data_IF_474122314329
#
_entry.id   IF_474122314329
#
_cell.length_a   1.000
_cell.length_b   1.000
_cell.length_c   1.000
_cell.angle_alpha   90.00
_cell.angle_beta   90.00
_cell.angle_gamma   90.00
#
_symmetry.space_group_name_H-M   'P 1'
#
loop_
_entity.id
_entity.type
_entity.pdbx_description
1 polymer ?
#
# COMPACT_ATOMS: atom_id res chain seq x y z
N UNK A 1 12.68 -16.09 -28.94
CA UNK A 1 13.84 -15.80 -27.78
C UNK A 1 13.61 -16.55 -26.51
N UNK A 2 14.42 -17.61 -26.32
CA UNK A 2 14.45 -18.41 -24.86
C UNK A 2 14.82 -17.66 -23.84
N UNK A 3 14.97 -16.32 -23.53
CA UNK A 3 14.60 -15.76 -22.02
C UNK A 3 15.36 -14.09 -22.19
N UNK A 4 13.95 -13.82 -21.85
CA UNK A 4 13.89 -12.14 -22.05
C UNK A 4 14.27 -11.29 -20.17
N UNK A 5 15.07 -11.01 -20.02
CA UNK A 5 14.93 -10.01 -18.47
C UNK A 5 15.23 -8.20 -18.94
N UNK A 6 14.69 -7.49 -17.90
CA UNK A 6 14.33 -6.10 -17.85
C UNK A 6 15.92 -5.90 -17.00
N UNK A 7 16.86 -5.53 -17.34
CA UNK A 7 18.01 -5.51 -17.07
C UNK A 7 18.06 -4.19 -16.00
N UNK A 8 17.62 -2.98 -16.13
CA UNK A 8 17.40 -1.76 -15.25
C UNK A 8 16.93 -2.02 -14.28
N UNK A 9 16.04 -2.54 -14.04
CA UNK A 9 14.73 -2.18 -13.07
C UNK A 9 15.60 -2.30 -11.09
N UNK A 10 15.72 -1.73 -10.98
CA UNK A 10 15.97 -1.40 -9.38
C UNK A 10 14.80 -1.21 -8.72
N UNK A 11 14.67 -2.22 -7.56
CA UNK A 11 13.88 -2.56 -6.28
C UNK A 11 14.01 -2.38 -5.12
N UNK A 12 13.49 -1.81 -4.64
CA UNK A 12 14.00 -1.13 -3.01
C UNK A 12 12.90 -1.50 -2.45
N UNK A 13 12.69 -2.72 -1.61
CA UNK A 13 11.89 -3.07 -0.69
C UNK A 13 11.86 -1.77 0.51
N UNK A 14 10.90 -1.23 0.96
CA UNK A 14 10.86 0.14 2.27
C UNK A 14 9.40 -0.39 2.95
N UNK A 15 8.53 -0.56 2.59
CA UNK A 15 7.32 -0.52 3.24
C UNK A 15 6.39 -1.74 3.07
N UNK A 16 7.04 -3.19 2.08
CA UNK A 16 6.60 -4.41 2.03
C UNK A 16 5.05 -3.95 1.28
N UNK A 17 5.11 -2.71 0.16
CA UNK A 17 3.71 -2.57 0.02
C UNK A 17 3.74 -2.74 -1.79
N UNK A 18 2.58 -3.06 -2.22
CA UNK A 18 2.08 -2.65 -3.33
C UNK A 18 3.11 -1.22 -4.00
N UNK A 19 2.69 -0.10 -3.72
CA UNK A 19 3.35 0.91 -3.93
C UNK A 19 4.96 0.75 -4.01
N UNK A 20 5.51 0.02 -3.72
CA UNK A 20 7.33 -0.09 -3.40
C UNK A 20 7.47 -0.52 -4.86
N UNK A 21 6.54 -1.54 -5.35
CA UNK A 21 6.67 -2.46 -6.67
C UNK A 21 6.18 -1.70 -7.87
N UNK A 22 4.99 -1.22 -7.69
CA UNK A 22 4.79 -0.28 -8.70
C UNK A 22 5.90 1.10 -8.74
N UNK A 23 6.14 1.81 -7.74
CA UNK A 23 7.41 2.51 -8.25
C UNK A 23 8.44 2.38 -8.72
N UNK A 24 8.85 0.99 -8.37
CA UNK A 24 10.11 0.25 -9.14
C UNK A 24 9.86 -0.05 -10.77
N UNK A 25 9.04 -0.25 -11.12
CA UNK A 25 8.35 -0.58 -12.16
C UNK A 25 7.57 0.72 -13.61
N UNK A 26 7.13 1.50 -12.71
CA UNK A 26 7.36 3.26 -13.13
C UNK A 26 7.93 3.68 -13.17
N UNK A 27 9.21 4.14 -12.22
CA UNK A 27 10.15 4.68 -12.56
C UNK A 27 11.72 4.24 -13.77
N UNK A 28 11.66 3.01 -13.51
CA UNK A 28 12.37 2.54 -14.55
C UNK A 28 11.58 2.11 -16.17
N UNK A 29 10.26 2.47 -16.30
CA UNK A 29 9.61 3.01 -17.38
C UNK A 29 9.55 4.14 -18.31
N UNK A 30 10.11 5.12 -16.89
CA UNK A 30 10.10 6.33 -17.55
C UNK A 30 9.09 7.33 -17.24
N UNK A 31 7.70 6.10 -16.69
CA UNK A 31 6.57 6.76 -16.71
C UNK A 31 5.95 7.67 -15.17
N UNK A 32 7.11 7.43 -14.08
CA UNK A 32 7.03 8.30 -13.13
C UNK A 32 8.06 8.74 -12.64
N UNK A 33 8.52 10.12 -12.53
CA UNK A 33 9.89 10.67 -12.43
C UNK A 33 10.19 11.30 -10.97
N UNK A 34 8.90 11.70 -10.48
CA UNK A 34 8.68 12.29 -8.74
C UNK A 34 9.14 10.97 -7.84
N UNK A 35 9.67 11.58 -6.68
CA UNK A 35 9.89 10.40 -5.56
C UNK A 35 8.74 9.60 -5.26
N UNK A 36 9.06 8.49 -4.56
CA UNK A 36 8.28 7.43 -4.30
C UNK A 36 7.24 8.09 -3.57
N UNK A 37 7.36 8.76 -2.45
CA UNK A 37 6.43 9.16 -1.23
C UNK A 37 5.27 10.27 -2.19
N UNK A 38 5.79 10.59 -3.89
CA UNK A 38 4.62 11.36 -4.14
C UNK A 38 4.08 10.03 -5.05
N UNK A 39 4.25 8.99 -5.58
CA UNK A 39 3.56 7.70 -5.87
C UNK A 39 2.60 7.47 -4.76
N UNK A 40 2.95 7.51 -3.49
CA UNK A 40 2.53 6.90 -2.36
C UNK A 40 1.03 7.76 -1.91
N UNK A 41 1.42 9.27 -1.98
CA UNK A 41 0.62 10.09 -1.86
C UNK A 41 -0.63 10.10 -3.01
N UNK A 42 0.00 10.40 -4.06
CA UNK A 42 -0.87 10.47 -5.30
C UNK A 42 -2.12 9.23 -5.95
N UNK A 43 -1.56 7.94 -4.86
CA UNK A 43 -2.27 7.24 -5.16
C UNK A 43 -3.18 6.84 -3.90
N UNK A 44 -3.30 7.52 -2.89
CA UNK A 44 -3.56 7.53 -1.66
C UNK A 44 -3.11 6.40 -0.55
N UNK A 45 -2.00 5.45 -1.20
CA UNK A 45 -2.31 4.05 -0.42
C UNK A 45 -1.29 4.78 1.15
N UNK A 46 -0.81 5.02 0.88
CA UNK A 46 0.16 5.94 2.18
C UNK A 46 -0.86 6.60 3.30
N UNK A 47 -2.16 7.06 2.86
CA UNK A 47 -3.47 7.24 3.65
C UNK A 47 -4.36 6.28 4.10
N UNK A 48 -3.61 4.67 3.60
CA UNK A 48 -4.74 3.52 4.11
C UNK A 48 -4.17 3.01 5.39
N UNK A 49 -5.22 2.88 6.50
CA UNK A 49 -4.91 2.39 7.78
C UNK A 49 -6.06 1.55 7.96
N UNK A 50 -5.44 0.37 7.93
CA UNK A 50 -6.57 -0.69 8.75
C UNK A 50 -6.39 -1.75 9.43
N UNK A 51 -6.31 -2.38 10.83
CA UNK A 51 -6.10 -3.21 12.08
C UNK A 51 -6.86 -4.57 11.68
N UNK A 52 -6.40 -5.60 11.84
CA UNK A 52 -7.31 -6.12 12.60
C UNK A 52 -7.05 -6.18 14.06
N UNK A 53 -8.35 -6.45 15.04
CA UNK A 53 -8.63 -5.95 16.07
C UNK A 53 -7.70 -6.90 17.23
N UNK A 54 -7.30 -7.81 16.86
CA UNK A 54 -5.66 -9.14 17.28
C UNK A 54 -4.58 -8.71 16.92
N UNK A 55 -4.72 -7.56 15.99
CA UNK A 55 -2.97 -6.67 15.54
C UNK A 55 -2.26 -8.24 14.46
N UNK A 56 -2.85 -8.88 13.87
CA UNK A 56 -2.23 -9.19 13.16
C UNK A 56 -1.34 -8.79 11.93
N UNK A 57 -0.34 -9.73 11.69
CA UNK A 57 0.85 -9.23 10.25
C UNK A 57 -0.18 -8.97 8.90
N UNK A 58 -1.47 -9.23 8.68
CA UNK A 58 -2.33 -9.72 7.77
C UNK A 58 -2.71 -8.16 7.59
N UNK A 59 -3.04 -7.04 9.35
CA UNK A 59 -3.32 -5.80 9.42
C UNK A 59 -2.92 -4.96 7.80
N UNK A 60 -1.44 -5.07 7.63
CA UNK A 60 -1.02 -4.36 6.53
C UNK A 60 -1.49 -4.53 5.21
N UNK A 61 -2.41 -5.98 4.67
CA UNK A 61 -2.70 -6.48 3.35
C UNK A 61 -3.98 -6.39 3.23
N UNK A 62 -4.56 -6.69 3.83
CA UNK A 62 -5.79 -7.18 4.37
C UNK A 62 -6.88 -6.07 4.01
N UNK A 63 -7.09 -5.47 2.32
CA UNK A 63 -8.06 -4.80 1.71
C UNK A 63 -8.39 -4.82 0.33
N UNK A 64 -8.93 -4.72 -0.03
CA UNK A 64 -9.38 -5.05 -1.90
C UNK A 64 -8.54 -4.94 -3.21
N UNK A 65 -7.54 -5.76 -3.02
CA UNK A 65 -6.24 -5.41 -4.09
C UNK A 65 -6.78 -4.89 -5.32
N UNK A 66 -8.19 -5.44 -5.60
CA UNK A 66 -8.30 -5.87 -7.29
C UNK A 66 -9.00 -4.18 -7.37
N UNK A 67 -9.99 -3.86 -6.36
CA UNK A 67 -10.08 -2.36 -6.32
C UNK A 67 -9.22 -1.19 -5.87
N UNK A 68 -8.27 -1.02 -5.34
CA UNK A 68 -7.64 -0.86 -5.07
C UNK A 68 -6.73 -0.34 -5.80
N UNK A 69 -5.72 -1.26 -6.29
CA UNK A 69 -4.65 -1.21 -7.56
C UNK A 69 -5.00 -0.60 -8.74
N UNK A 70 -6.37 -1.20 -8.92
CA UNK A 70 -6.82 -0.54 -10.63
C UNK A 70 -6.62 1.00 -10.11
N UNK A 71 -7.46 1.40 -8.99
CA UNK A 71 -7.94 3.26 -8.73
C UNK A 71 -6.50 3.41 -8.72
N UNK A 72 -5.76 2.90 -7.97
CA UNK A 72 -4.28 3.81 -7.75
C UNK A 72 -3.26 3.87 -8.66
N UNK A 73 -3.89 2.89 -9.79
CA UNK A 73 -3.31 3.42 -11.92
C UNK A 73 -4.11 4.61 -12.31
N UNK A 74 -5.13 4.27 -12.09
CA UNK A 74 -5.94 5.53 -12.70
C UNK A 74 -5.57 6.88 -12.24
N UNK A 75 -5.50 7.60 -10.77
CA UNK A 75 -4.89 8.28 -10.16
C UNK A 75 -3.69 8.67 -10.51
N UNK A 76 -2.95 8.18 -11.33
CA UNK A 76 -1.85 8.51 -11.94
C UNK A 76 -1.63 8.39 -13.33
N UNK A 77 -3.08 8.04 -13.95
CA UNK A 77 -2.66 8.27 -15.60
C UNK A 77 -2.42 6.62 -16.23
N UNK A 78 -2.24 5.99 -15.59
CA UNK A 78 -1.68 4.69 -15.94
C UNK A 78 -2.82 3.28 -15.99
N UNK A 79 -2.64 2.92 -17.17
CA UNK A 79 -4.08 1.85 -17.68
C UNK A 79 -3.18 0.53 -16.84
N UNK A 80 -3.90 -0.51 -16.38
CA UNK A 80 -3.62 -1.87 -16.14
C UNK A 80 -4.84 -2.70 -16.22
N UNK A 81 -4.56 -4.09 -16.64
CA UNK A 81 -5.42 -5.53 -16.64
C UNK A 81 -4.82 -5.92 -15.10
N UNK A 82 -5.00 -6.56 -14.47
CA UNK A 82 -5.13 -7.12 -13.32
C UNK A 82 -6.36 -8.85 -13.14
N UNK A 83 -5.27 -9.29 -11.77
CA UNK A 83 -6.63 -10.75 -11.52
C UNK A 83 -6.19 -10.88 -10.36
N UNK A 84 -7.13 -11.30 -9.21
CA UNK A 84 -6.56 -11.83 -7.77
C UNK A 84 -8.59 -12.66 -7.45
N UNK A 85 -7.43 -13.55 -7.23
CA UNK A 85 -8.62 -15.21 -6.89
C UNK A 85 -7.68 -16.17 -5.81
N UNK A 86 -8.33 -17.66 -5.26
CA UNK A 86 -8.00 -18.15 -4.66
C UNK A 86 -7.18 -19.55 -5.52
N UNK A 87 -6.01 -20.07 -5.53
CA UNK A 87 -5.81 -20.99 -5.66
C UNK A 87 -6.43 -22.79 -5.72
N UNK A 88 -7.42 -22.57 -4.78
CA UNK A 88 -7.68 -23.30 -4.78
C UNK A 88 -9.13 -23.73 -5.38
N UNK A 89 -10.01 -22.50 -6.18
CA UNK A 89 -10.48 -22.45 -7.35
C UNK A 89 -10.42 -23.62 -8.44
N UNK A 90 -11.76 -23.91 -8.87
CA UNK A 90 -11.06 -25.24 -9.56
C UNK A 90 -10.87 -24.17 -11.73
N UNK A 91 -11.16 -23.11 -11.66
CA UNK A 91 -10.48 -22.91 -12.55
C UNK A 91 -9.12 -21.85 -12.42
N UNK A 92 -8.45 -22.42 -11.29
CA UNK A 92 -6.91 -21.76 -11.28
C UNK A 92 -6.30 -21.83 -12.26
N UNK A 93 -6.12 -23.38 -12.77
CA UNK A 93 -5.44 -23.57 -13.79
C UNK A 93 -5.36 -23.07 -15.01
N UNK A 94 -6.71 -22.10 -15.61
CA UNK A 94 -6.84 -20.95 -16.27
C UNK A 94 -6.64 -20.14 -16.31
N UNK A 95 -6.97 -19.16 -15.31
CA UNK A 95 -6.26 -18.20 -14.40
C UNK A 95 -4.88 -18.12 -14.64
N UNK A 96 -4.34 -19.19 -14.30
CA UNK A 96 -2.43 -19.36 -14.10
C UNK A 96 -1.95 -19.34 -15.51
N UNK A 97 -2.83 -19.87 -15.91
CA UNK A 97 -2.37 -19.66 -17.56
C UNK A 97 -2.12 -18.37 -18.21
N UNK A 98 -3.61 -17.82 -18.04
CA UNK A 98 -3.73 -16.37 -18.68
C UNK A 98 -2.60 -15.91 -17.89
N UNK A 99 -2.20 -15.40 -16.72
CA UNK A 99 -1.45 -15.03 -16.02
C UNK A 99 -0.13 -14.77 -16.41
N UNK A 100 0.41 -15.69 -17.10
CA UNK A 100 1.67 -16.08 -17.49
C UNK A 100 1.76 -15.56 -18.71
N UNK A 101 0.56 -15.79 -19.75
CA UNK A 101 0.61 -15.10 -20.56
C UNK A 101 0.42 -13.69 -20.98
N UNK A 102 -0.23 -13.01 -19.76
CA UNK A 102 -0.11 -11.74 -19.84
C UNK A 102 1.02 -10.90 -19.31
N UNK A 103 1.82 -11.38 -18.06
CA UNK A 103 3.02 -11.38 -17.78
C UNK A 103 4.20 -11.12 -18.72
N UNK A 104 4.03 -12.50 -19.48
CA UNK A 104 5.36 -12.16 -20.29
C UNK A 104 4.31 -11.41 -21.76
N UNK A 105 3.60 -11.28 -21.82
CA UNK A 105 3.14 -9.84 -22.92
C UNK A 105 3.42 -8.40 -22.57
N UNK A 106 3.78 -8.05 -21.25
CA UNK A 106 4.30 -7.37 -20.61
C UNK A 106 5.39 -6.73 -20.36
N UNK A 107 5.95 -8.07 -20.00
CA UNK A 107 7.53 -7.89 -20.25
C UNK A 107 7.92 -7.84 -21.46
N UNK A 108 7.31 -8.15 -22.67
CA UNK A 108 7.73 -8.41 -23.73
C UNK A 108 7.48 -6.94 -24.66
N UNK A 109 6.69 -5.86 -23.91
CA UNK A 109 6.78 -4.68 -23.90
C UNK A 109 7.72 -4.04 -22.96
N UNK A 110 8.45 -4.35 -22.87
CA UNK A 110 9.68 -3.80 -22.07
C UNK A 110 9.29 -3.08 -20.55
N UNK A 111 8.31 -3.98 -19.68
CA UNK A 111 7.22 -3.83 -18.68
C UNK A 111 7.41 -4.75 -17.75
N UNK A 112 7.70 -4.64 -16.10
CA UNK A 112 7.62 -5.57 -15.55
C UNK A 112 6.01 -5.61 -15.21
N UNK A 113 5.90 -6.86 -14.60
CA UNK A 113 4.52 -7.02 -13.70
C UNK A 113 4.63 -7.00 -12.19
N UNK A 114 3.80 -6.73 -11.58
CA UNK A 114 3.30 -7.39 -9.87
C UNK A 114 2.68 -8.27 -10.19
N UNK A 115 3.06 -9.02 -8.84
CA UNK A 115 2.90 -10.77 -8.20
C UNK A 115 2.80 -10.63 -6.75
N UNK A 116 1.67 -11.50 -6.56
CA UNK A 116 1.86 -11.63 -5.09
C UNK A 116 2.83 -13.11 -5.01
N UNK A 117 3.17 -12.85 -4.34
CA UNK A 117 4.32 -13.73 -3.49
C UNK A 117 5.06 -14.08 -2.20
N UNK A 118 3.57 -14.15 -1.47
CA UNK A 118 3.40 -13.53 0.37
C UNK A 118 3.87 -12.36 0.34
N UNK A 119 4.02 -11.23 -0.66
CA UNK A 119 4.38 -9.92 -0.81
C UNK A 119 4.34 -9.96 -1.91
N UNK A 120 4.41 -8.24 -1.99
CA UNK A 120 4.05 -7.32 -3.74
C UNK A 120 5.84 -7.47 -4.33
N UNK A 121 5.85 -8.47 -5.34
CA UNK A 121 6.79 -8.50 -6.09
C UNK A 121 7.37 -7.91 -7.71
N UNK A 122 8.30 -8.12 -8.06
CA UNK A 122 8.51 -7.36 -9.66
C UNK A 122 8.80 -8.54 -10.28
N UNK A 123 7.74 -9.09 -11.11
CA UNK A 123 8.60 -9.77 -12.08
C UNK A 123 9.11 -9.20 -13.42
N UNK A 124 10.49 -9.47 -13.65
CA UNK A 124 11.08 -8.55 -14.67
C UNK A 124 11.58 -9.31 -15.64
N UNK A 125 11.60 -10.55 -16.09
CA UNK A 125 11.99 -11.65 -17.04
C UNK A 125 11.49 -13.28 -17.25
N UNK A 126 11.19 -13.44 -17.71
CA UNK A 126 10.78 -15.57 -18.27
C UNK A 126 11.83 -15.53 -18.63
N UNK A 127 11.85 -17.24 -18.76
CA UNK A 127 12.41 -18.19 -19.53
C UNK A 127 11.31 -19.47 -20.14
N UNK A 128 11.68 -19.03 -21.54
CA UNK A 128 10.90 -19.82 -21.91
C UNK A 128 10.43 -21.51 -22.03
N UNK A 129 12.37 -22.29 -22.24
CA UNK A 129 12.10 -23.13 -22.23
C UNK A 129 12.29 -23.93 -20.60
N UNK A 130 12.68 -23.08 -20.15
CA UNK A 130 12.79 -23.86 -18.66
C UNK A 130 11.47 -23.46 -17.67
N UNK A 131 10.94 -22.51 -18.35
CA UNK A 131 9.60 -22.22 -17.82
C UNK A 131 9.34 -21.68 -16.29
N UNK A 132 10.36 -20.80 -16.24
CA UNK A 132 10.78 -19.76 -15.13
C UNK A 132 10.21 -18.49 -15.05
N UNK A 133 9.96 -17.50 -14.25
CA UNK A 133 10.09 -15.94 -14.41
C UNK A 133 11.60 -15.50 -13.26
N UNK A 134 11.68 -14.72 -14.07
CA UNK A 134 12.87 -14.01 -12.65
C UNK A 134 12.08 -12.53 -12.55
N UNK A 135 11.80 -12.53 -10.80
CA UNK A 135 11.33 -11.67 -10.07
C UNK A 135 12.23 -10.99 -9.28
N UNK A 136 12.38 -9.96 -8.61
CA UNK A 136 12.38 -9.01 -7.53
C UNK A 136 12.11 -9.03 -6.65
N UNK A 137 12.21 -9.31 -5.48
CA UNK A 137 11.81 -9.04 -3.82
C UNK A 137 12.23 -8.06 -3.28
N UNK A 138 13.22 -7.55 -3.54
CA UNK A 138 13.31 -5.78 -2.90
C UNK A 138 14.16 -6.20 -1.71
N UNK A 139 14.62 -7.64 -1.17
CA UNK A 139 15.50 -8.00 -0.54
C UNK A 139 17.09 -8.52 -0.88
N UNK A 140 16.74 -9.47 -2.10
CA UNK A 140 17.77 -10.19 -2.17
C UNK A 140 18.40 -9.41 -2.94
N UNK A 141 19.97 -9.50 -3.36
CA UNK A 141 20.70 -8.59 -4.18
C UNK A 141 20.58 -9.09 -5.80
N UNK A 142 20.09 -10.23 -5.92
CA UNK A 142 19.99 -10.96 -7.25
C UNK A 142 18.55 -11.27 -7.58
N UNK A 143 18.15 -11.33 -8.89
CA UNK A 143 16.69 -11.97 -9.54
C UNK A 143 16.70 -13.30 -8.87
N UNK A 144 15.57 -13.74 -8.28
CA UNK A 144 14.91 -14.70 -7.66
C UNK A 144 14.27 -15.45 -8.91
N UNK A 145 14.30 -16.85 -8.82
CA UNK A 145 13.41 -17.39 -9.85
C UNK A 145 12.33 -17.82 -9.30
N UNK A 146 11.36 -18.37 -10.43
CA UNK A 146 9.78 -18.96 -10.11
C UNK A 146 8.97 -19.35 -10.86
N UNK A 147 9.06 -21.07 -11.02
CA UNK A 147 8.64 -21.80 -11.88
C UNK A 147 7.00 -21.15 -12.27
N UNK A 148 6.95 -21.22 -13.64
CA UNK A 148 5.50 -21.07 -13.34
C UNK A 148 4.18 -21.40 -13.49
N UNK A 149 4.21 -23.22 -13.31
CA UNK A 149 3.55 -23.34 -12.20
C UNK A 149 3.20 -23.35 -11.06
N UNK A 150 4.29 -22.76 -10.39
CA UNK A 150 3.95 -22.06 -9.18
C UNK A 150 3.53 -20.81 -8.65
N UNK A 151 3.58 -20.36 -9.98
CA UNK A 151 2.87 -18.77 -9.92
C UNK A 151 1.47 -18.97 -9.21
N UNK A 152 0.99 -17.95 -7.92
CA UNK A 152 -0.24 -18.11 -7.18
C UNK A 152 -0.37 -18.91 -6.27
N UNK A 153 0.80 -19.82 -6.34
CA UNK A 153 0.69 -21.16 -5.44
C UNK A 153 1.74 -20.64 -4.04
N UNK A 154 1.03 -19.88 -3.07
CA UNK A 154 1.64 -19.50 -2.19
C UNK A 154 1.08 -20.11 -1.19
N UNK A 155 1.90 -19.50 -0.05
CA UNK A 155 1.26 -20.21 2.18
C UNK A 155 0.01 -19.95 2.26
N UNK A 156 -0.25 -18.29 1.58
CA UNK A 156 -2.03 -17.58 1.50
C UNK A 156 -2.20 -18.26 0.67
N UNK A 157 -3.59 -18.51 0.28
CA UNK A 157 -4.20 -19.10 -1.09
C UNK A 157 -4.41 -17.89 -1.80
N UNK A 158 -3.95 -16.78 -1.60
CA UNK A 158 -4.31 -15.43 -2.63
C UNK A 158 -3.22 -15.82 -3.50
N UNK A 159 -4.06 -15.36 -4.85
CA UNK A 159 -3.11 -15.26 -6.40
C UNK A 159 -3.52 -13.56 -6.69
N UNK A 160 -2.23 -12.97 -7.04
CA UNK A 160 -2.60 -11.98 -7.44
C UNK A 160 -2.14 -11.71 -8.76
N UNK A 161 -2.05 -10.93 -9.41
CA UNK A 161 -0.79 -10.30 -10.98
C UNK A 161 -1.23 -8.79 -11.28
N UNK A 162 -1.04 -8.27 -11.19
CA UNK A 162 -1.21 -6.54 -12.94
C UNK A 162 0.14 -6.45 -13.29
N UNK A 163 -0.36 -6.61 -14.79
CA UNK A 163 0.49 -6.11 -15.78
C UNK A 163 -0.20 -4.39 -15.80
N UNK A 164 0.76 -3.64 -16.56
CA UNK A 164 0.86 -2.21 -17.17
C UNK A 164 0.92 -2.31 -18.67
N UNK A 165 -0.52 -0.94 -19.21
CA UNK A 165 -0.75 -1.31 -20.72
C UNK A 165 -0.08 0.04 -21.35
N UNK A 166 -0.67 1.35 -20.80
CA UNK A 166 -0.56 2.20 -21.43
C UNK A 166 0.07 3.69 -20.11
N UNK A 167 0.01 5.00 -20.67
CA UNK A 167 0.24 5.95 -19.59
C UNK A 167 -0.17 7.79 -20.75
N UNK A 168 -0.91 8.15 -19.94
CA UNK A 168 -1.25 9.24 -19.98
C UNK A 168 -0.89 10.58 -19.47
N UNK A 169 -0.42 11.45 -19.82
CA UNK A 169 -0.18 12.53 -18.74
C UNK A 169 -1.35 12.59 -18.02
N UNK A 170 -0.87 13.59 -16.62
CA UNK A 170 -2.03 13.69 -15.66
C UNK A 170 -1.62 15.35 -14.74
N UNK A 171 -2.66 16.09 -14.60
CA UNK A 171 -2.12 17.44 -13.79
C UNK A 171 -2.43 16.77 -12.48
N UNK A 172 -0.67 17.52 -12.25
CA UNK A 172 -0.09 16.79 -10.57
C UNK A 172 -1.15 17.63 -9.25
N UNK A 173 -1.43 18.92 -9.81
CA UNK A 173 -2.54 19.45 -9.01
C UNK A 173 -3.29 18.58 -8.54
N UNK A 174 -4.27 18.37 -9.39
CA UNK A 174 -5.53 17.53 -9.76
C UNK A 174 -5.23 16.34 -8.97
N UNK A 175 -4.53 15.48 -9.41
CA UNK A 175 -3.75 13.99 -8.76
C UNK A 175 -3.63 14.57 -7.10
N UNK A 176 -3.23 15.36 -6.97
CA UNK A 176 -3.26 16.52 -5.05
C UNK A 176 -4.29 16.46 -4.80
N UNK A 177 -5.11 17.22 -5.21
CA UNK A 177 -6.24 17.13 -4.99
C UNK A 177 -7.70 16.01 -4.36
N UNK A 178 -7.52 15.17 -5.03
CA UNK A 178 -7.70 14.10 -5.35
C UNK A 178 -7.65 13.20 -4.06
N UNK A 179 -6.15 13.06 -3.81
CA UNK A 179 -5.49 11.93 -3.34
C UNK A 179 -6.11 12.65 -1.74
N UNK A 180 -5.82 14.10 -1.39
CA UNK A 180 -6.64 14.51 -0.07
C UNK A 180 -8.35 14.27 0.10
N UNK A 181 -8.95 14.06 -0.96
CA UNK A 181 -10.29 13.66 -0.60
C UNK A 181 -10.35 12.01 -0.26
N UNK A 182 -9.48 11.34 -1.16
CA UNK A 182 -9.01 9.71 -0.77
C UNK A 182 -8.65 9.93 0.89
N UNK A 183 -8.41 10.93 1.36
CA UNK A 183 -7.38 10.68 2.63
C UNK A 183 -8.42 11.09 4.01
N UNK A 184 -9.45 11.83 3.33
CA UNK A 184 -10.49 11.94 4.20
C UNK A 184 -11.62 10.80 4.29
N UNK A 185 -11.65 10.58 3.20
CA UNK A 185 -12.69 8.92 2.71
C UNK A 185 -12.05 7.80 3.71
N UNK A 186 -10.79 7.48 3.24
CA UNK A 186 -9.66 6.40 4.37
C UNK A 186 -10.25 7.00 5.14
N UNK A 187 -10.21 8.09 6.08
CA UNK A 187 -9.81 8.17 7.77
C UNK A 187 -11.42 8.04 8.42
N UNK A 188 -12.28 8.17 7.26
CA UNK A 188 -13.85 8.40 8.30
C UNK A 188 -14.44 7.07 7.67
N UNK A 189 -14.20 6.00 6.74
CA UNK A 189 -14.95 5.10 6.10
C UNK A 189 -14.66 3.74 6.62
N UNK A 190 -15.24 2.92 7.04
CA UNK A 190 -14.94 1.61 7.10
C UNK A 190 -14.78 0.68 5.56
N UNK A 191 -13.81 0.07 5.35
CA UNK A 191 -13.86 -0.94 3.91
C UNK A 191 -14.77 -2.18 4.23
N UNK A 192 -16.00 -1.88 3.17
CA UNK A 192 -16.77 -2.65 2.98
C UNK A 192 -16.56 -4.22 2.51
N UNK A 193 -15.57 -4.63 2.36
CA UNK A 193 -14.42 -6.04 1.95
C UNK A 193 -13.99 -5.93 3.56
N UNK A 194 -13.90 -5.52 4.58
CA UNK A 194 -13.34 -6.22 5.63
C UNK A 194 -14.70 -5.92 6.88
N UNK A 195 -14.96 -7.21 7.40
CA UNK A 195 -15.38 -6.96 8.84
C UNK A 195 -15.49 -6.21 9.79
N UNK A 196 -16.44 -5.32 9.88
CA UNK A 196 -16.43 -4.51 11.28
C UNK A 196 -15.53 -4.83 12.66
N UNK A 197 -16.01 -6.37 12.48
CA UNK A 197 -16.14 -7.47 13.78
C UNK A 197 -14.58 -7.71 13.85
N UNK A 198 -13.93 -7.69 12.96
CA UNK A 198 -12.59 -8.47 12.92
C UNK A 198 -11.90 -7.07 12.55
N UNK A 199 -11.96 -5.98 11.87
CA UNK A 199 -10.79 -4.94 11.56
C UNK A 199 -11.36 -4.13 11.91
N UNK A 200 -10.40 -2.92 12.05
CA UNK A 200 -10.89 -1.53 12.12
C UNK A 200 -10.27 -0.75 10.84
N UNK A 201 -10.64 0.67 10.36
CA UNK A 201 -10.31 1.54 9.73
C UNK A 201 -9.81 2.48 10.29
N UNK A 202 -9.03 3.50 9.36
CA UNK A 202 -9.00 5.04 9.13
C UNK A 202 -8.66 5.45 11.13
N UNK A 203 -9.87 6.47 11.75
CA UNK A 203 -9.17 6.51 12.94
C UNK A 203 -9.60 5.72 13.27
N UNK A 204 -10.48 5.39 13.23
CA UNK A 204 -11.14 3.67 14.12
C UNK A 204 -10.22 2.89 14.66
N UNK A 205 -9.69 2.51 13.88
CA UNK A 205 -7.98 1.91 13.80
C UNK A 205 -7.21 2.06 14.96
N UNK A 206 -7.01 3.33 15.29
CA UNK A 206 -6.30 3.79 16.39
C UNK A 206 -6.91 2.73 18.00
N UNK A 207 -8.64 3.06 17.90
CA UNK A 207 -9.03 2.59 19.00
C UNK A 207 -8.76 1.48 19.27
N UNK A 208 -9.32 0.68 18.24
CA UNK A 208 -9.37 -0.88 18.15
C UNK A 208 -7.34 -0.88 18.65
N UNK A 209 -6.54 -0.88 18.41
CA UNK A 209 -5.78 -0.78 18.54
C UNK A 209 -5.01 -0.48 20.39
N UNK A 210 -5.56 0.61 20.76
CA UNK A 210 -5.43 0.51 22.17
C UNK A 210 -6.31 -0.52 23.05
N UNK A 211 -7.38 -0.98 22.21
CA UNK A 211 -8.47 -1.72 23.32
C UNK A 211 -7.46 -2.77 23.06
N UNK A 212 -7.08 -3.42 22.10
CA UNK A 212 -6.42 -4.62 22.31
C UNK A 212 -4.95 -4.73 22.88
N UNK A 213 -3.94 -3.42 22.94
CA UNK A 213 -3.30 -3.46 23.96
C UNK A 213 -3.75 -3.50 25.43
N UNK A 214 -4.89 -2.93 25.59
CA UNK A 214 -5.32 -3.24 27.16
C UNK A 214 -5.82 -4.30 27.89
N UNK A 215 -6.30 -5.02 26.54
CA UNK A 215 -6.86 -6.46 26.63
C UNK A 215 -6.06 -7.39 27.06
N UNK A 216 -4.53 -7.32 26.54
CA UNK A 216 -3.73 -8.00 26.54
C UNK A 216 -3.62 -9.31 24.93
N UNK A 217 -5.02 -9.55 24.91
CA UNK A 217 -4.85 -9.83 23.98
C UNK A 217 -5.28 -9.89 22.46
N UNK A 218 -3.83 -9.58 22.25
CA UNK A 218 -2.84 -9.21 20.78
C UNK A 218 -1.82 -10.40 20.22
N UNK A 219 -1.77 -10.27 19.39
CA UNK A 219 -0.60 -11.08 18.49
C UNK A 219 0.71 -10.11 18.25
N UNK A 220 1.76 -9.97 19.48
CA UNK A 220 2.88 -9.11 19.23
C UNK A 220 3.72 -9.08 18.11
N UNK A 221 4.00 -10.48 17.31
CA UNK A 221 4.72 -10.47 16.06
C UNK A 221 4.36 -9.82 15.17
N UNK A 222 2.72 -9.96 14.94
CA UNK A 222 1.61 -9.39 14.19
C UNK A 222 1.53 -7.57 14.29
N UNK A 223 1.64 -7.80 15.57
CA UNK A 223 1.79 -5.49 15.97
C UNK A 223 3.00 -5.31 15.70
N UNK A 224 3.80 -6.12 15.74
CA UNK A 224 5.49 -5.09 15.01
C UNK A 224 5.41 -4.89 13.97
N UNK A 225 5.39 -6.60 13.35
CA UNK A 225 5.37 -5.78 11.75
C UNK A 225 3.91 -5.03 11.04
N UNK A 226 2.72 -4.81 11.91
CA UNK A 226 1.91 -3.74 11.54
C UNK A 226 2.39 -2.29 11.69
N UNK A 227 3.58 -2.46 12.96
CA UNK A 227 3.31 -0.74 13.41
C UNK A 227 4.57 -0.71 12.47
N UNK A 228 5.53 -1.56 12.17
CA UNK A 228 6.45 -1.41 10.91
C UNK A 228 6.17 -0.98 9.67
N UNK A 229 5.26 -1.12 9.41
CA UNK A 229 4.40 -0.89 7.75
C UNK A 229 3.67 0.03 8.10
N UNK A 230 3.07 0.46 8.90
CA UNK A 230 2.45 2.00 8.78
C UNK A 230 3.19 2.79 9.14
N UNK A 231 4.70 2.72 9.85
CA UNK A 231 5.12 3.96 10.43
C UNK A 231 5.99 4.92 8.99
N UNK A 232 6.26 3.66 8.26
CA UNK A 232 6.83 3.91 6.67
C UNK A 232 5.66 4.01 5.98
N UNK A 233 4.49 4.22 5.98
CA UNK A 233 3.21 4.84 5.58
C UNK A 233 3.12 6.04 6.06
N UNK A 234 3.55 6.46 7.17
CA UNK A 234 2.72 7.94 7.67
C UNK A 234 4.24 8.69 7.46
N UNK A 235 5.96 8.21 7.51
CA UNK A 235 6.59 8.46 6.53
C UNK A 235 6.44 9.29 5.25
N UNK A 236 6.09 8.06 4.51
CA UNK A 236 5.46 8.70 2.91
C UNK A 236 4.09 9.68 2.85
N UNK A 237 3.52 9.84 4.01
CA UNK A 237 2.15 10.49 4.03
C UNK A 237 2.82 12.03 4.42
N UNK A 238 3.87 11.92 5.50
CA UNK A 238 4.40 13.38 5.64
C UNK A 238 5.34 13.65 4.72
N UNK A 239 6.33 13.00 3.98
CA UNK A 239 7.65 13.76 2.36
C UNK A 239 6.24 14.06 1.46
N UNK A 240 5.05 13.16 1.65
CA UNK A 240 4.46 13.80 0.52
C UNK A 240 3.74 15.03 0.47
N UNK A 241 3.24 15.19 1.85
CA UNK A 241 2.78 16.53 2.35
C UNK A 241 3.68 17.69 1.82
N UNK A 242 4.78 17.39 2.60
CA UNK A 242 5.77 18.18 2.20
C UNK A 242 6.52 18.56 1.23
N UNK A 243 6.09 17.39 -0.17
CA UNK A 243 6.71 18.03 -1.82
C UNK A 243 5.05 18.66 -2.25
N UNK A 244 4.07 18.35 -1.36
CA UNK A 244 2.69 19.01 -2.15
C UNK A 244 3.11 20.64 -1.71
N UNK A 245 3.85 21.02 -0.84
CA UNK A 245 3.95 22.70 -1.15
C UNK A 245 4.41 23.22 -2.17
N UNK A 246 5.15 22.60 -2.87
CA UNK A 246 5.88 23.21 -4.03
C UNK A 246 4.58 23.68 -5.51
N UNK A 247 3.44 22.52 -5.15
CA UNK A 247 2.27 22.66 -6.25
C UNK A 247 1.37 23.56 -5.26
N UNK A 248 0.97 23.49 -4.12
CA UNK A 248 -0.18 23.91 -3.43
C UNK A 248 0.64 24.49 -1.77
N UNK A 249 0.74 25.30 -1.88
CA UNK A 249 1.44 26.61 -0.69
C UNK A 249 0.02 26.27 0.39
N UNK A 250 -0.84 26.29 0.12
CA UNK A 250 -2.13 26.35 1.13
C UNK A 250 -1.99 25.06 2.09
N UNK A 251 -1.34 23.98 1.52
CA UNK A 251 -1.89 22.71 2.41
C UNK A 251 -0.78 22.54 3.75
N UNK A 252 0.29 23.74 4.24
CA UNK A 252 1.17 24.25 4.99
C UNK A 252 0.29 23.20 6.37
N UNK A 253 -0.58 23.46 6.81
CA UNK A 253 -1.34 22.63 7.93
C UNK A 253 -0.85 21.09 7.88
N UNK A 254 -1.72 20.83 6.91
CA UNK A 254 -1.59 19.66 6.51
C UNK A 254 -0.47 18.68 6.42
N UNK A 255 0.95 19.51 5.70
CA UNK A 255 2.02 19.19 5.99
C UNK A 255 3.19 18.78 7.39
N UNK A 256 2.20 20.23 8.57
CA UNK A 256 3.11 20.22 9.45
C UNK A 256 2.07 18.75 10.27
N UNK A 257 1.10 18.42 10.19
CA UNK A 257 0.16 17.76 10.70
C UNK A 257 0.72 16.19 10.71
N UNK A 258 1.06 15.71 9.35
CA UNK A 258 1.28 14.72 8.54
C UNK A 258 3.19 14.47 9.30
N UNK A 259 3.73 15.75 9.53
CA UNK A 259 5.14 15.43 9.87
C UNK A 259 5.19 15.31 11.41
N UNK A 260 4.15 15.71 11.99
CA UNK A 260 4.05 14.89 13.45
C UNK A 260 3.52 14.01 13.73
N UNK A 261 2.78 13.78 13.01
CA UNK A 261 2.44 11.95 12.88
C UNK A 261 3.30 10.74 12.47
N UNK A 262 4.07 11.66 11.23
CA UNK A 262 5.57 10.62 11.52
C UNK A 262 6.07 10.21 12.65
N UNK A 263 6.57 11.63 12.94
CA UNK A 263 7.36 11.57 14.05
C UNK A 263 6.83 10.53 15.54
N UNK A 264 5.23 10.74 15.58
CA UNK A 264 4.96 9.75 16.94
C UNK A 264 4.80 8.37 16.26
N UNK A 265 4.79 8.15 15.23
CA UNK A 265 4.68 6.44 14.55
C UNK A 265 6.23 6.35 14.45
N UNK A 266 7.22 6.72 14.71
CA UNK A 266 8.83 6.65 14.78
C UNK A 266 9.19 6.43 16.01
N UNK A 267 8.12 7.19 17.04
CA UNK A 267 8.31 7.12 19.07
C UNK A 267 7.88 5.69 18.88
N UNK A 268 6.33 5.56 18.11
CA UNK A 268 6.03 3.90 18.54
C UNK A 268 7.16 2.67 17.80
N UNK A 269 7.63 2.72 17.09
CA UNK A 269 8.76 1.83 16.56
C UNK A 269 9.84 1.32 17.44
N UNK A 270 9.92 2.28 18.47
CA UNK A 270 10.94 2.33 19.26
C UNK A 270 10.65 1.90 20.65
N UNK A 271 9.36 1.08 20.59
CA UNK A 271 8.99 0.69 21.81
C UNK A 271 9.22 -1.04 21.59
N UNK A 272 10.15 -1.55 22.05
CA UNK A 272 10.41 -3.16 21.75
C UNK A 272 8.98 -4.07 22.31
N UNK A 273 8.08 -4.51 21.41
CA UNK A 273 7.00 -5.62 21.33
C UNK A 273 7.34 -6.92 21.82
N UNK A 274 8.59 -7.47 21.36
CA UNK A 274 9.03 -8.67 21.37
C UNK A 274 9.22 -9.47 22.88
N UNK A 275 8.51 -8.93 24.01
CA UNK A 275 8.32 -9.17 25.32
C UNK A 275 7.17 -9.33 25.68
N UNK A 276 6.51 -10.69 25.64
CA UNK A 276 5.10 -10.97 26.43
C UNK A 276 5.37 -11.28 27.58
N UNK A 277 4.36 -10.82 28.83
CA UNK A 277 3.56 -9.58 28.77
C UNK A 277 4.49 -8.94 28.70
N UNK A 278 4.23 -7.42 28.13
CA UNK A 278 4.95 -6.06 27.71
C UNK A 278 4.77 -5.66 29.37
N UNK A 279 5.64 -4.74 29.79
CA UNK A 279 6.37 -4.13 31.41
C UNK A 279 4.85 -2.86 31.09
N UNK A 280 4.08 -2.78 32.09
CA UNK A 280 2.83 -1.71 31.74
C UNK A 280 3.65 -0.48 32.08
N UNK A 281 4.83 -0.14 32.39
CA UNK A 281 4.99 1.51 31.78
C UNK A 281 5.06 1.43 29.90
N UNK A 282 5.78 0.04 29.51
CA UNK A 282 5.88 0.31 28.53
C UNK A 282 4.49 0.01 27.26
N UNK A 283 3.06 -0.43 28.24
CA UNK A 283 2.38 -0.18 27.14
C UNK A 283 1.38 0.79 27.74
N UNK A 284 1.64 1.46 28.76
CA UNK A 284 0.95 2.71 29.08
C UNK A 284 1.48 3.91 27.95
N UNK A 285 2.97 3.86 27.76
CA UNK A 285 3.70 4.00 26.68
C UNK A 285 3.27 4.11 25.48
N UNK A 286 3.04 3.11 24.98
CA UNK A 286 2.25 3.13 23.62
C UNK A 286 1.02 3.28 23.03
N UNK A 287 0.06 3.07 24.16
CA UNK A 287 -0.72 3.14 24.80
C UNK A 287 -1.50 5.24 24.20
N UNK A 288 -0.29 5.94 25.46
CA UNK A 288 -0.15 7.07 25.00
C UNK A 288 -0.17 7.68 23.78
N UNK A 289 0.98 6.85 22.87
CA UNK A 289 1.86 7.95 21.71
C UNK A 289 0.23 7.31 20.36
N UNK A 290 -0.28 6.07 20.27
CA UNK A 290 -1.61 6.12 19.56
C UNK A 290 -2.50 7.08 19.76
N UNK A 291 -2.71 7.50 21.29
CA UNK A 291 -4.30 8.63 21.61
C UNK A 291 -3.58 9.78 20.90
N UNK A 292 -1.91 10.40 20.83
CA UNK A 292 -1.57 11.55 20.62
C UNK A 292 -1.13 11.29 19.11
N UNK A 293 -1.02 10.08 18.54
CA UNK A 293 -0.97 10.06 16.80
C UNK A 293 -2.63 9.97 16.48
N UNK A 294 -3.64 9.36 17.09
CA UNK A 294 -4.89 9.63 16.94
C UNK A 294 -5.62 11.25 16.55
N UNK A 295 -5.32 11.81 17.62
CA UNK A 295 -5.20 13.26 17.62
C UNK A 295 -4.58 14.12 16.28
N UNK A 296 -3.01 13.58 16.24
CA UNK A 296 -2.44 14.07 15.10
C UNK A 296 -2.98 14.29 13.82
N UNK A 297 -3.37 13.13 13.14
CA UNK A 297 -4.07 12.42 12.02
C UNK A 297 -5.51 13.21 12.19
N UNK A 298 -6.54 12.98 13.42
CA UNK A 298 -7.95 13.58 13.24
C UNK A 298 -7.38 15.25 12.48
N UNK A 299 -6.04 15.87 13.27
CA UNK A 299 -5.92 17.34 13.03
C UNK A 299 -5.82 17.60 11.61
N UNK A 300 -4.97 16.78 10.82
CA UNK A 300 -4.56 16.57 9.29
C UNK A 300 -5.86 16.66 8.68
N UNK A 301 -6.61 15.68 8.83
CA UNK A 301 -7.91 15.37 8.05
C UNK A 301 -8.73 16.72 8.01
N UNK A 302 -8.70 16.93 9.34
CA UNK A 302 -9.58 18.26 9.69
C UNK A 302 -9.02 19.44 8.89
N UNK A 303 -7.69 20.15 8.32
CA UNK A 303 -7.53 20.67 7.54
C UNK A 303 -7.40 20.55 6.25
N UNK A 304 -7.07 19.45 5.70
CA UNK A 304 -7.86 18.81 4.34
C UNK A 304 -8.95 19.32 4.33
N UNK A 305 -10.14 18.88 5.04
CA UNK A 305 -11.54 19.18 4.82
C UNK A 305 -11.48 20.80 4.68
N UNK A 306 -10.96 21.92 5.92
CA UNK A 306 -11.07 23.11 5.62
C UNK A 306 -10.18 23.66 4.31
N UNK A 307 -9.74 22.61 3.78
CA UNK A 307 -8.95 23.68 2.45
C UNK A 307 -9.60 23.04 1.35
N UNK A 308 -10.36 22.27 1.31
CA UNK A 308 -11.18 21.24 0.39
C UNK A 308 -12.94 21.49 0.28
N UNK A 309 -13.06 22.27 1.70
CA UNK A 309 -14.65 22.38 1.90
C UNK A 309 -15.67 22.24 0.67
N UNK A 310 -15.48 23.30 -0.03
CA UNK A 310 -16.50 22.98 -1.96
C UNK A 310 -16.25 21.71 -2.20
N UNK A 311 -15.63 21.07 -2.46
CA UNK A 311 -15.26 20.22 -3.11
C UNK A 311 -15.65 18.60 -2.61
N UNK A 312 -15.33 18.68 -1.47
CA UNK A 312 -16.02 17.57 -0.60
C UNK A 312 -17.26 17.55 0.05
N UNK A 313 -17.92 18.56 0.18
CA UNK A 313 -19.39 18.47 0.29
C UNK A 313 -19.86 18.06 -1.03
N UNK A 314 -19.94 18.51 -2.29
CA UNK A 314 -20.35 18.09 -3.39
C UNK A 314 -20.47 16.42 -3.87
N UNK A 315 -19.02 16.01 -3.75
CA UNK A 315 -19.05 14.75 -3.83
C UNK A 315 -19.41 13.61 -3.25
N UNK A 316 -20.25 13.72 -1.83
CA UNK A 316 -21.05 12.90 -1.12
C UNK A 316 -22.28 12.42 -2.16
N UNK A 317 -22.65 13.01 -3.04
CA UNK A 317 -23.90 12.58 -3.78
C UNK A 317 -23.05 12.07 -5.24
N UNK A 318 -21.78 11.39 -5.83
CA UNK A 318 -21.48 10.92 -6.96
C UNK A 318 -20.68 9.55 -6.67
N UNK A 319 -21.31 8.67 -7.08
CA UNK A 319 -21.35 7.22 -6.98
C UNK A 319 -20.30 6.55 -7.62
N UNK A 320 -19.85 6.87 -8.44
CA UNK A 320 -18.58 6.43 -9.57
C UNK A 320 -17.03 6.79 -8.93
N UNK A 321 -16.65 6.89 -7.61
CA UNK A 321 -15.49 7.44 -6.81
C UNK A 321 -15.56 6.08 -5.04
N UNK A 322 -16.89 5.60 -5.05
CA UNK A 322 -16.93 4.62 -4.03
C UNK A 322 -16.25 3.53 -4.30
#
# INVERSE_FOLDING_TARGET
MSKVILHSLQYRQESHSFTDALYGILTEKGWFTLPKCMLSGMTAACFRFSVHRQLHSDSATAYNWMAEHLVACDLIGVTASQMGGFNFTPTFPLYQQQAISDIKACIDRGTGAVVWKERFVIVNGYHEQEQLFYYLDGIADSCQELPFLALGRNLSPYAYYQVYEKQIEIDVLQAIKESFIQAVFKAETHDIMLPESGYACGLAAYDAIVEALRSGGYDAEGAAETFFVYTAAKQDAAKYAQEVLAYWPAAKEIAAHYTRLSEIFEAITQVELHTQPLPPSRLEELITLFGVAKAAETAAIQSIRHLLREPIANRFHDIGLR
#
